data_IF_661614407018
#
_entry.id   IF_661614407018
#
_cell.length_a   1.000
_cell.length_b   1.000
_cell.length_c   1.000
_cell.angle_alpha   90.00
_cell.angle_beta   90.00
_cell.angle_gamma   90.00
#
_symmetry.space_group_name_H-M   'P 1'
#
loop_
_entity.id
_entity.type
_entity.pdbx_description
1 polymer ?
#
# COMPACT_ATOMS: atom_id res chain seq x y z
N UNK A 1 31.18 2.17 -28.46
CA UNK A 1 30.17 2.66 -29.06
C UNK A 1 29.11 1.53 -28.96
N UNK A 2 28.27 1.47 -27.84
CA UNK A 2 27.29 0.23 -27.98
C UNK A 2 25.98 0.91 -27.70
N UNK A 3 25.20 0.29 -29.04
CA UNK A 3 24.06 1.68 -29.10
C UNK A 3 23.21 0.60 -28.05
N UNK A 4 22.27 1.22 -26.82
CA UNK A 4 21.04 1.01 -26.18
C UNK A 4 19.88 0.96 -27.08
N UNK A 5 19.36 0.17 -27.04
CA UNK A 5 18.15 -0.32 -27.61
C UNK A 5 16.72 -0.04 -26.41
N UNK A 6 16.34 1.64 -26.81
CA UNK A 6 15.43 1.75 -26.68
C UNK A 6 14.42 0.89 -26.81
N UNK A 7 13.69 0.19 -26.02
CA UNK A 7 12.57 -0.64 -26.12
C UNK A 7 11.18 0.26 -25.77
N UNK A 8 11.02 1.37 -26.78
CA UNK A 8 9.90 2.10 -26.31
C UNK A 8 8.40 0.86 -25.79
N UNK A 9 7.86 1.51 -24.98
CA UNK A 9 6.91 0.73 -24.54
C UNK A 9 5.07 0.56 -25.80
N UNK A 10 4.89 -0.33 -25.69
CA UNK A 10 4.07 -0.96 -26.71
C UNK A 10 2.93 0.23 -26.27
N UNK A 11 2.44 0.76 -26.72
CA UNK A 11 1.18 1.22 -25.86
C UNK A 11 0.22 0.37 -26.53
N UNK A 12 -0.34 0.20 -25.57
CA UNK A 12 -1.87 -1.32 -25.64
C UNK A 12 -2.51 0.14 -26.09
N UNK A 13 -3.50 -0.37 -27.53
CA UNK A 13 -4.86 0.82 -27.95
C UNK A 13 -5.79 0.24 -26.53
N UNK A 14 -5.87 1.23 -26.28
CA UNK A 14 -7.40 1.16 -24.85
C UNK A 14 -8.55 0.85 -26.29
N UNK A 15 -9.38 -0.27 -25.70
CA UNK A 15 -10.16 -0.90 -25.82
C UNK A 15 -11.12 0.00 -25.42
N UNK A 16 -12.14 0.91 -26.77
CA UNK A 16 -13.29 2.31 -26.67
C UNK A 16 -14.22 1.23 -25.61
N UNK A 17 -13.95 1.84 -24.40
CA UNK A 17 -15.13 1.92 -23.29
C UNK A 17 -15.02 1.14 -21.78
N UNK A 18 -13.57 0.95 -21.13
CA UNK A 18 -12.87 0.62 -20.38
C UNK A 18 -12.96 1.49 -19.48
N UNK A 19 -13.46 2.27 -18.15
CA UNK A 19 -13.16 3.07 -17.55
C UNK A 19 -11.93 3.06 -16.48
N UNK A 20 -11.70 1.62 -16.07
CA UNK A 20 -9.87 1.15 -15.39
C UNK A 20 -8.88 2.09 -16.58
N UNK A 21 -9.31 1.27 -17.85
CA UNK A 21 -7.61 2.08 -18.66
C UNK A 21 -8.30 3.93 -19.02
N UNK A 22 -9.40 4.17 -18.44
CA UNK A 22 -9.58 5.67 -19.11
C UNK A 22 -8.48 6.32 -18.58
N UNK A 23 -8.26 5.89 -17.23
CA UNK A 23 -7.47 6.81 -16.29
C UNK A 23 -6.02 6.72 -16.26
N UNK A 24 -5.33 5.33 -16.48
CA UNK A 24 -4.08 5.28 -17.09
C UNK A 24 -4.16 6.12 -18.14
N UNK A 25 -4.80 6.11 -19.24
CA UNK A 25 -5.02 7.11 -20.71
C UNK A 25 -4.72 8.53 -20.35
N UNK A 26 -5.70 9.15 -19.26
CA UNK A 26 -5.71 10.63 -19.10
C UNK A 26 -4.05 10.47 -18.06
N UNK A 27 -3.60 9.73 -17.05
CA UNK A 27 -2.22 10.30 -16.98
C UNK A 27 -0.90 10.10 -18.17
N UNK A 28 -1.63 9.09 -18.97
CA UNK A 28 -0.08 9.17 -19.86
C UNK A 28 -0.48 10.10 -20.58
N UNK A 29 -1.72 10.76 -20.55
CA UNK A 29 -1.81 12.15 -21.81
C UNK A 29 -1.24 13.27 -21.62
N UNK A 30 -1.44 13.50 -20.12
CA UNK A 30 -0.92 14.42 -19.31
C UNK A 30 1.06 14.38 -18.64
N UNK A 31 1.19 13.23 -19.36
CA UNK A 31 2.67 13.25 -18.78
C UNK A 31 3.35 13.57 -19.98
N UNK A 32 4.21 14.09 -20.26
CA UNK A 32 5.31 14.51 -21.09
C UNK A 32 6.50 13.64 -21.24
N UNK A 33 6.71 12.85 -22.18
CA UNK A 33 7.99 11.99 -22.23
C UNK A 33 9.48 12.64 -23.32
N UNK A 34 8.70 14.14 -23.60
CA UNK A 34 9.82 14.43 -24.76
C UNK A 34 11.05 15.49 -23.46
N UNK A 35 11.71 14.61 -23.30
CA UNK A 35 13.09 15.64 -23.02
C UNK A 35 13.57 16.92 -23.86
N UNK A 36 13.10 17.85 -23.14
CA UNK A 36 12.80 19.42 -23.67
C UNK A 36 14.31 19.63 -23.63
N UNK A 37 15.13 19.74 -24.48
CA UNK A 37 16.65 20.41 -24.21
C UNK A 37 16.61 21.34 -23.29
N UNK A 38 15.70 22.38 -22.55
CA UNK A 38 15.93 22.91 -21.71
C UNK A 38 14.90 22.93 -20.60
N UNK A 39 14.84 24.04 -19.76
CA UNK A 39 14.11 23.98 -18.53
C UNK A 39 12.67 25.41 -19.15
N UNK A 40 11.49 25.07 -18.69
CA UNK A 40 10.19 26.38 -19.00
C UNK A 40 9.89 26.38 -17.63
N UNK A 41 9.49 27.55 -17.26
CA UNK A 41 8.26 28.00 -16.44
C UNK A 41 7.03 27.29 -16.60
N UNK A 42 6.36 27.66 -15.40
CA UNK A 42 5.01 26.65 -15.30
C UNK A 42 3.89 27.33 -16.69
N UNK A 43 4.44 28.45 -17.21
CA UNK A 43 3.50 28.61 -18.06
C UNK A 43 4.34 28.72 -19.62
N UNK A 44 5.17 27.37 -19.78
CA UNK A 44 5.81 27.09 -20.71
C UNK A 44 6.80 28.42 -21.62
N UNK A 45 7.30 29.56 -20.60
CA UNK A 45 8.13 29.82 -21.18
C UNK A 45 9.87 29.33 -20.83
N UNK A 46 10.91 29.73 -21.94
CA UNK A 46 12.10 28.89 -21.60
C UNK A 46 13.19 29.56 -20.39
N UNK A 47 13.15 29.11 -19.60
CA UNK A 47 14.35 29.14 -19.07
C UNK A 47 15.36 29.40 -19.44
N UNK A 48 16.24 30.70 -19.36
CA UNK A 48 17.72 30.98 -19.92
C UNK A 48 18.28 30.80 -18.80
N UNK A 49 19.06 31.22 -17.60
CA UNK A 49 19.34 30.87 -16.71
C UNK A 49 18.85 30.25 -15.15
N UNK A 50 19.14 29.02 -14.54
CA UNK A 50 18.23 28.54 -13.80
C UNK A 50 19.68 28.63 -12.15
N UNK A 51 20.48 29.11 -12.67
CA UNK A 51 21.61 28.96 -11.82
C UNK A 51 21.98 30.35 -11.04
N UNK A 52 21.80 31.45 -11.28
CA UNK A 52 21.90 32.52 -11.13
C UNK A 52 20.75 33.53 -10.90
N UNK A 53 20.52 34.38 -9.68
CA UNK A 53 19.49 35.37 -9.83
C UNK A 53 19.37 36.41 -10.18
N UNK A 54 18.72 37.37 -10.64
CA UNK A 54 18.54 38.74 -11.06
C UNK A 54 18.58 39.49 -9.96
N UNK A 55 20.22 40.86 -9.92
CA UNK A 55 20.60 41.14 -8.56
C UNK A 55 20.76 42.72 -9.21
N UNK A 56 20.86 43.52 -8.24
CA UNK A 56 20.94 44.78 -8.34
C UNK A 56 22.73 44.79 -8.30
N UNK A 57 23.29 44.52 -9.42
CA UNK A 57 24.62 44.78 -9.71
C UNK A 57 25.28 43.26 -9.15
N UNK A 58 26.53 43.08 -9.05
CA UNK A 58 27.36 42.00 -8.68
C UNK A 58 27.22 41.45 -7.56
N UNK A 59 27.19 42.38 -6.51
CA UNK A 59 26.89 42.31 -4.80
C UNK A 59 25.72 42.84 -4.48
N UNK A 60 24.64 43.25 -5.73
CA UNK A 60 23.72 43.56 -5.11
C UNK A 60 23.10 42.46 -4.55
N UNK A 61 21.33 43.20 -3.68
CA UNK A 61 20.37 41.74 -3.58
C UNK A 61 19.84 41.13 -4.67
N UNK A 62 19.42 39.96 -4.83
CA UNK A 62 18.20 39.92 -5.39
C UNK A 62 17.17 40.34 -5.57
N UNK A 63 16.22 40.38 -6.54
CA UNK A 63 15.41 41.53 -6.97
C UNK A 63 14.45 40.26 -7.12
N UNK A 64 13.14 40.87 -6.06
CA UNK A 64 11.89 40.22 -6.26
C UNK A 64 10.72 39.68 -7.51
N UNK A 65 11.38 40.56 -8.30
CA UNK A 65 11.18 41.01 -10.00
C UNK A 65 11.52 39.44 -10.88
N UNK A 66 12.57 38.80 -10.31
CA UNK A 66 12.92 37.45 -10.81
C UNK A 66 12.20 36.55 -10.76
N UNK A 67 11.58 36.13 -11.89
CA UNK A 67 10.07 35.72 -11.90
C UNK A 67 10.48 33.94 -11.24
N UNK A 68 11.29 33.41 -12.12
CA UNK A 68 12.54 32.28 -12.07
C UNK A 68 12.67 31.76 -11.15
N UNK A 69 13.14 32.73 -9.96
CA UNK A 69 13.89 32.71 -8.47
C UNK A 69 12.41 32.09 -7.98
N UNK A 70 11.33 33.20 -8.16
CA UNK A 70 10.58 33.00 -6.84
C UNK A 70 9.45 31.99 -7.38
N UNK A 71 9.39 31.21 -8.39
CA UNK A 71 8.69 29.99 -9.25
C UNK A 71 9.36 28.85 -8.54
N UNK A 72 10.85 28.69 -8.67
CA UNK A 72 11.70 27.84 -8.39
C UNK A 72 11.52 27.20 -6.84
N UNK A 73 11.80 28.90 -6.00
CA UNK A 73 11.46 28.47 -4.31
C UNK A 73 10.06 28.28 -4.10
N UNK A 74 8.88 28.79 -4.81
CA UNK A 74 7.52 28.39 -4.50
C UNK A 74 7.54 27.02 -4.91
N UNK A 75 8.33 26.35 -5.87
CA UNK A 75 8.03 24.92 -6.00
C UNK A 75 8.63 24.12 -4.84
N UNK A 76 10.17 24.42 -4.77
CA UNK A 76 10.55 24.32 -3.63
C UNK A 76 9.54 23.56 -2.09
N UNK A 77 9.24 24.78 -1.92
CA UNK A 77 8.36 24.97 -0.55
C UNK A 77 7.24 24.17 -0.40
N UNK A 78 6.52 23.89 -1.81
CA UNK A 78 5.75 23.27 -1.54
C UNK A 78 5.70 21.61 -2.59
N UNK A 79 6.77 20.98 -2.63
CA UNK A 79 7.37 19.73 -2.86
C UNK A 79 7.34 18.36 -1.61
N UNK A 80 6.85 19.68 -0.56
CA UNK A 80 6.64 18.15 0.90
C UNK A 80 5.40 18.70 1.17
N UNK A 81 4.66 17.33 1.27
CA UNK A 81 3.35 17.04 1.56
C UNK A 81 3.63 16.60 3.17
N UNK A 82 2.24 16.52 3.90
CA UNK A 82 2.27 15.57 5.00
C UNK A 82 1.94 14.54 4.81
N UNK A 83 2.75 13.68 5.90
CA UNK A 83 2.84 12.07 5.64
C UNK A 83 1.40 11.54 6.39
N UNK A 84 1.13 10.31 5.88
CA UNK A 84 -0.16 9.66 6.31
C UNK A 84 0.25 9.59 8.18
N UNK A 85 -0.50 9.73 8.40
CA UNK A 85 -0.96 9.17 10.15
C UNK A 85 -0.30 7.96 10.57
N UNK A 86 -0.88 7.05 9.76
CA UNK A 86 0.29 5.28 9.59
C UNK A 86 -0.06 5.37 8.07
N UNK A 87 1.20 4.29 8.20
CA UNK A 87 1.09 3.33 6.75
C UNK A 87 1.98 5.04 5.72
N UNK A 88 2.45 5.55 6.25
CA UNK A 88 3.75 6.92 5.59
C UNK A 88 4.54 6.18 4.81
N UNK A 89 5.62 4.86 5.22
CA UNK A 89 6.40 4.40 4.24
C UNK A 89 5.75 3.09 3.57
N UNK A 90 6.06 3.24 2.45
CA UNK A 90 4.85 2.44 1.46
C UNK A 90 5.99 1.99 -0.06
N UNK A 91 5.58 0.99 -0.22
CA UNK A 91 6.13 0.85 -2.11
C UNK A 91 4.74 0.34 -2.70
N UNK A 92 4.85 0.69 -4.17
CA UNK A 92 3.75 0.44 -4.91
C UNK A 92 3.77 -0.24 -6.01
N UNK A 93 2.89 -0.78 -6.61
CA UNK A 93 3.43 -1.73 -8.20
C UNK A 93 1.94 -1.94 -9.07
N UNK A 94 1.59 -1.87 -10.51
CA UNK A 94 0.77 -2.06 -11.30
C UNK A 94 0.77 -3.67 -11.50
N UNK A 95 -0.67 -3.96 -11.54
CA UNK A 95 -0.80 -5.49 -12.26
C UNK A 95 -2.13 -5.87 -12.47
N UNK A 96 -2.65 -7.23 -12.61
CA UNK A 96 -3.55 -7.62 -13.27
C UNK A 96 -3.79 -8.59 -12.41
N UNK A 97 -5.31 -8.79 -12.24
CA UNK A 97 -5.64 -9.33 -11.69
C UNK A 97 -7.00 -10.44 -12.35
N UNK A 98 -7.03 -11.70 -12.50
CA UNK A 98 -8.22 -12.33 -12.92
C UNK A 98 -8.49 -13.43 -12.09
N UNK A 99 -9.96 -13.71 -12.23
CA UNK A 99 -10.56 -14.81 -11.54
C UNK A 99 -10.29 -16.17 -12.18
N UNK A 100 -10.18 -16.94 -11.44
CA UNK A 100 -9.91 -18.15 -11.86
C UNK A 100 -11.49 -18.78 -12.52
N UNK A 101 -12.35 -19.12 -11.92
CA UNK A 101 -13.80 -19.23 -12.06
C UNK A 101 -14.90 -18.35 -12.12
N UNK A 102 -15.86 -18.42 -12.52
CA UNK A 102 -16.67 -17.40 -12.12
C UNK A 102 -17.68 -17.77 -10.74
N UNK A 103 -17.47 -16.37 -9.99
CA UNK A 103 -18.16 -16.49 -9.03
C UNK A 103 -19.60 -15.67 -8.44
N UNK A 104 -20.29 -15.99 -10.05
CA UNK A 104 -21.55 -15.26 -10.07
C UNK A 104 -22.45 -16.19 -8.76
N UNK A 105 -22.22 -17.24 -8.25
CA UNK A 105 -23.68 -17.39 -7.47
C UNK A 105 -23.34 -16.81 -5.97
N UNK A 106 -21.73 -16.44 -5.95
CA UNK A 106 -21.86 -15.80 -4.35
C UNK A 106 -21.75 -14.34 -4.55
N UNK A 107 -21.68 -13.67 -6.00
CA UNK A 107 -21.24 -12.10 -6.01
C UNK A 107 -21.92 -11.68 -7.61
N UNK A 108 -22.72 -10.61 -7.48
CA UNK A 108 -22.58 -10.06 -8.48
C UNK A 108 -21.63 -8.57 -9.18
N UNK A 109 -20.57 -8.60 -8.55
CA UNK A 109 -19.02 -7.46 -8.45
C UNK A 109 -18.96 -8.54 -10.36
N UNK A 110 -18.68 -7.62 -11.47
CA UNK A 110 -18.48 -7.67 -12.95
C UNK A 110 -17.13 -8.29 -12.60
N UNK A 111 -16.06 -7.78 -12.05
CA UNK A 111 -14.70 -8.60 -12.37
C UNK A 111 -14.69 -9.77 -11.95
N UNK A 112 -15.28 -10.31 -10.93
CA UNK A 112 -15.34 -12.16 -10.39
C UNK A 112 -16.79 -12.91 -11.75
N UNK A 113 -16.58 -12.30 -12.39
CA UNK A 113 -17.96 -12.93 -13.30
C UNK A 113 -16.87 -13.89 -14.43
N UNK A 114 -16.36 -13.10 -15.12
CA UNK A 114 -15.36 -14.24 -16.16
C UNK A 114 -13.89 -13.98 -15.76
N UNK A 115 -13.64 -15.29 -16.40
CA UNK A 115 -12.19 -16.06 -16.12
C UNK A 115 -11.37 -15.09 -17.54
N UNK A 116 -11.92 -14.69 -18.52
CA UNK A 116 -11.53 -13.77 -19.21
C UNK A 116 -10.56 -12.73 -18.94
N UNK A 117 -11.48 -11.63 -18.01
CA UNK A 117 -11.44 -10.22 -18.14
C UNK A 117 -10.15 -10.36 -17.09
N UNK A 118 -9.08 -9.68 -18.02
CA UNK A 118 -8.29 -9.10 -17.15
C UNK A 118 -8.79 -7.66 -16.48
N UNK A 119 -8.58 -7.31 -15.13
CA UNK A 119 -8.22 -6.25 -14.32
C UNK A 119 -7.76 -5.65 -14.22
N UNK A 120 -7.03 -4.77 -14.34
CA UNK A 120 -5.87 -3.90 -13.88
C UNK A 120 -5.88 -3.62 -12.09
N UNK A 121 -4.92 -3.39 -11.61
CA UNK A 121 -4.87 -3.41 -10.27
C UNK A 121 -3.77 -2.38 -9.72
N UNK A 122 -3.98 -1.85 -8.85
CA UNK A 122 -2.44 -1.24 -7.99
C UNK A 122 -2.61 -1.76 -6.55
N UNK A 123 -1.28 -2.41 -5.90
CA UNK A 123 -1.14 -2.82 -5.48
C UNK A 123 -0.59 -1.75 -4.11
N UNK A 124 -0.62 -1.57 -3.68
CA UNK A 124 0.79 -0.64 -1.96
C UNK A 124 1.09 -1.77 -0.65
N UNK A 125 2.05 -1.78 -0.75
CA UNK A 125 2.46 -2.42 0.40
C UNK A 125 3.11 -1.34 1.32
N UNK A 126 2.77 -1.27 2.58
CA UNK A 126 3.88 -0.11 3.96
C UNK A 126 3.73 -0.54 4.92
N UNK A 127 4.83 -0.27 5.88
CA UNK A 127 4.47 -0.32 7.23
C UNK A 127 4.13 0.84 7.96
N UNK A 128 3.36 0.26 9.50
CA UNK A 128 1.97 1.33 9.84
C UNK A 128 2.60 2.26 10.62
N UNK A 129 3.59 2.41 11.19
CA UNK A 129 3.91 3.04 12.68
C UNK A 129 5.46 3.69 12.12
N UNK A 130 5.71 3.69 11.31
CA UNK A 130 6.75 4.60 11.23
C UNK A 130 6.76 5.36 10.13
N UNK A 131 7.44 6.63 10.05
CA UNK A 131 7.44 8.01 9.19
C UNK A 131 8.00 7.18 7.76
N UNK A 132 7.91 8.13 6.83
CA UNK A 132 8.32 7.87 5.57
C UNK A 132 9.59 7.32 5.77
N UNK A 133 10.48 8.11 6.04
CA UNK A 133 12.18 7.75 6.40
C UNK A 133 12.96 6.92 7.29
N UNK A 134 11.78 5.60 8.04
CA UNK A 134 12.16 4.66 8.26
C UNK A 134 12.22 3.63 7.79
N UNK A 135 12.93 2.64 8.60
CA UNK A 135 13.54 1.26 7.66
C UNK A 135 12.46 0.39 7.63
N UNK A 136 12.79 -0.27 5.88
CA UNK A 136 11.75 -1.68 5.73
C UNK A 136 11.56 -2.56 6.73
N UNK A 137 12.54 -2.84 7.29
CA UNK A 137 12.71 -4.32 8.09
C UNK A 137 12.30 -4.31 9.51
N UNK A 138 11.78 -3.05 9.85
CA UNK A 138 11.02 -2.64 11.37
C UNK A 138 10.28 -3.77 11.70
N UNK A 139 10.38 -4.36 12.71
CA UNK A 139 8.84 -5.26 13.62
C UNK A 139 7.75 -3.86 13.28
N UNK A 140 6.73 -4.65 12.52
CA UNK A 140 5.34 -3.72 12.39
C UNK A 140 4.83 -4.76 11.64
N UNK A 141 3.30 -4.13 11.36
CA UNK A 141 2.19 -4.30 10.57
C UNK A 141 2.72 -4.41 9.32
N UNK A 142 2.21 -5.32 8.12
CA UNK A 142 2.64 -4.48 7.01
C UNK A 142 0.89 -4.29 6.17
N UNK A 143 0.83 -2.90 5.64
CA UNK A 143 0.02 -2.62 5.11
C UNK A 143 -0.34 -3.38 3.41
N UNK A 144 -1.58 -4.25 3.52
CA UNK A 144 -1.69 -4.65 1.75
C UNK A 144 -2.71 -3.75 1.13
N UNK A 145 -2.87 -2.85 0.73
CA UNK A 145 -3.99 -2.22 -0.33
C UNK A 145 -4.36 -2.88 -1.86
N UNK A 146 -4.97 -2.83 -2.22
CA UNK A 146 -5.23 -3.48 -3.41
C UNK A 146 -6.05 -2.78 -4.10
N UNK A 147 -6.24 -1.70 -5.28
CA UNK A 147 -7.29 -1.38 -5.71
C UNK A 147 -7.40 -1.86 -7.24
N UNK A 148 -8.41 -2.38 -7.33
CA UNK A 148 -9.24 -3.16 -8.75
C UNK A 148 -10.06 -2.07 -9.42
N UNK A 149 -9.36 -1.29 -10.68
CA UNK A 149 -10.11 -0.48 -11.24
C UNK A 149 -11.24 -1.49 -12.50
N UNK A 150 -12.21 -1.55 -11.95
CA UNK A 150 -13.04 -2.41 -12.47
C UNK A 150 -14.00 -1.60 -13.50
N UNK A 151 -14.86 -2.12 -14.32
CA UNK A 151 -15.78 -1.65 -15.28
C UNK A 151 -17.07 -0.87 -14.65
N UNK A 152 -17.03 -1.47 -13.32
CA UNK A 152 -18.20 -0.73 -12.44
C UNK A 152 -17.72 0.42 -11.85
N UNK A 153 -16.49 0.86 -11.65
CA UNK A 153 -15.82 1.76 -11.15
C UNK A 153 -14.73 0.81 -10.44
N UNK A 154 -14.22 2.04 -9.20
CA UNK A 154 -12.75 1.31 -8.39
C UNK A 154 -13.59 0.40 -7.18
N UNK A 155 -12.93 -0.60 -7.32
CA UNK A 155 -13.11 -1.85 -6.11
C UNK A 155 -11.55 -1.57 -4.72
N UNK A 156 -11.80 -1.24 -3.71
CA UNK A 156 -10.46 -0.99 -2.80
C UNK A 156 -10.75 -2.68 -2.14
N UNK A 157 -9.63 -3.35 -1.69
CA UNK A 157 -9.28 -4.00 -0.85
C UNK A 157 -8.19 -3.61 0.17
N UNK A 158 -8.73 -3.24 0.96
CA UNK A 158 -7.68 -2.71 1.95
C UNK A 158 -7.25 -3.39 3.43
N UNK A 159 -5.96 -3.70 2.90
CA UNK A 159 -6.01 -5.22 4.52
C UNK A 159 -4.68 -4.96 5.04
N UNK A 160 -3.86 -5.83 5.63
CA UNK A 160 -2.75 -6.35 6.31
C UNK A 160 -2.29 -7.75 5.96
N UNK A 161 -0.77 -7.48 6.24
CA UNK A 161 -0.24 -9.20 5.85
C UNK A 161 -0.33 -10.26 7.55
N UNK A 162 -1.56 -9.39 8.59
CA UNK A 162 -1.89 -9.80 9.93
C UNK A 162 -3.21 -10.13 10.17
N UNK A 163 -4.02 -10.97 9.72
CA UNK A 163 -5.44 -11.88 9.78
C UNK A 163 -6.32 -11.21 10.44
N UNK A 164 -6.07 -10.50 11.75
CA UNK A 164 -6.74 -9.86 12.42
C UNK A 164 -5.98 -8.42 12.95
N UNK A 165 -6.76 -7.53 14.26
CA UNK A 165 -6.48 -5.97 14.37
C UNK A 165 -6.50 -6.23 16.01
N UNK A 166 -5.97 -4.92 16.04
CA UNK A 166 -5.88 -4.70 17.86
C UNK A 166 -6.88 -4.66 18.23
N UNK A 167 -8.41 -3.85 17.69
CA UNK A 167 -9.13 -3.58 18.38
C UNK A 167 -10.92 -3.57 17.62
N UNK A 168 -11.60 -3.85 18.24
CA UNK A 168 -13.00 -3.42 17.19
C UNK A 168 -13.48 -2.11 17.12
N UNK A 169 -13.35 -1.58 18.14
CA UNK A 169 -14.33 -0.23 18.37
C UNK A 169 -13.12 0.57 17.84
N UNK A 170 -13.46 1.10 16.47
CA UNK A 170 -12.55 2.40 15.90
C UNK A 170 -12.52 3.83 17.20
N UNK A 171 -12.82 3.97 18.01
CA UNK A 171 -13.11 5.12 18.95
C UNK A 171 -11.26 5.24 19.64
N UNK A 172 -11.22 3.75 19.64
CA UNK A 172 -9.62 3.25 20.40
C UNK A 172 -8.19 3.23 19.13
N UNK A 173 -8.95 3.57 18.23
CA UNK A 173 -7.78 4.03 16.94
C UNK A 173 -7.21 4.92 17.43
N UNK A 174 -7.42 6.22 17.47
CA UNK A 174 -6.56 7.63 17.85
C UNK A 174 -5.64 6.95 18.91
N UNK A 175 -6.32 6.18 20.37
CA UNK A 175 -5.47 5.92 21.52
C UNK A 175 -4.29 4.77 21.13
N UNK A 176 -4.65 4.30 20.41
CA UNK A 176 -3.35 2.95 19.93
C UNK A 176 -2.37 3.46 19.12
N UNK A 177 -2.76 4.93 18.13
CA UNK A 177 -1.79 5.32 17.31
C UNK A 177 -0.85 5.89 18.26
N UNK A 178 -1.64 6.87 19.17
CA UNK A 178 -0.76 7.77 20.11
C UNK A 178 0.32 6.57 20.53
N UNK A 179 0.17 5.64 21.00
CA UNK A 179 0.55 4.60 22.34
C UNK A 179 1.50 4.03 21.15
N UNK A 180 2.15 4.09 19.58
CA UNK A 180 2.70 3.40 18.79
C UNK A 180 3.75 4.25 17.98
N UNK A 181 3.39 5.75 18.15
CA UNK A 181 3.78 7.03 17.79
C UNK A 181 5.19 8.12 19.02
N UNK A 182 6.30 8.34 18.55
CA UNK A 182 7.10 8.98 19.44
C UNK A 182 6.41 9.71 20.28
N UNK A 183 6.79 10.29 21.60
CA UNK A 183 6.04 10.92 22.67
C UNK A 183 6.52 11.93 22.35
N UNK A 184 5.28 12.82 22.47
CA UNK A 184 5.38 14.57 21.92
C UNK A 184 6.21 15.10 22.80
N UNK A 185 6.92 14.98 24.11
CA UNK A 185 7.80 15.84 24.48
C UNK A 185 9.03 15.81 24.25
N UNK A 186 9.24 14.95 23.61
CA UNK A 186 10.83 14.60 23.04
C UNK A 186 10.92 13.60 22.04
N UNK A 187 10.01 13.40 21.45
CA UNK A 187 10.22 12.67 19.99
C UNK A 187 10.72 11.48 20.13
N UNK A 188 10.37 10.54 20.84
CA UNK A 188 11.07 9.23 20.65
C UNK A 188 10.06 8.24 21.38
N UNK A 189 10.37 7.00 21.05
CA UNK A 189 10.87 6.27 20.44
C UNK A 189 10.44 6.48 18.53
N UNK A 190 11.53 6.39 17.86
CA UNK A 190 11.63 6.36 16.17
C UNK A 190 10.84 4.94 15.73
N UNK A 191 9.74 4.77 15.90
CA UNK A 191 9.01 3.66 14.91
C UNK A 191 9.69 2.56 14.81
N UNK A 192 10.24 2.09 15.84
CA UNK A 192 11.22 1.16 15.60
C UNK A 192 10.43 -0.33 16.45
N UNK A 193 9.60 0.07 17.36
CA UNK A 193 8.93 -1.05 18.10
C UNK A 193 8.08 -0.73 19.30
N UNK A 194 7.82 -1.69 19.75
CA UNK A 194 6.30 -1.12 21.02
C UNK A 194 7.10 -0.50 22.32
N UNK A 195 6.97 0.39 22.91
CA UNK A 195 7.58 0.96 24.25
C UNK A 195 6.83 1.27 25.05
N UNK A 196 7.00 1.88 25.99
CA UNK A 196 6.16 1.70 27.75
C UNK A 196 4.68 1.86 27.29
N UNK A 197 4.22 3.18 26.56
CA UNK A 197 2.82 4.19 26.26
C UNK A 197 2.06 2.78 25.42
N UNK A 198 2.86 1.86 24.78
CA UNK A 198 2.27 0.86 23.84
C UNK A 198 1.40 0.22 24.65
N UNK A 199 3.06 -0.51 25.18
CA UNK A 199 2.51 -2.01 26.35
C UNK A 199 1.52 -1.55 27.81
N UNK A 200 1.14 -0.16 27.61
CA UNK A 200 0.52 0.35 28.97
C UNK A 200 -1.02 0.31 28.04
N UNK A 201 -0.92 0.49 26.95
CA UNK A 201 -2.37 0.60 26.00
C UNK A 201 -2.38 -0.92 25.94
N UNK A 202 -1.76 -1.48 25.71
CA UNK A 202 -2.19 -3.29 25.10
C UNK A 202 -2.31 -4.10 27.30
N UNK A 203 -1.91 -3.25 27.93
CA UNK A 203 -2.29 -3.76 29.19
C UNK A 203 -3.62 -3.90 29.74
N UNK A 204 -4.36 -2.48 29.34
CA UNK A 204 -5.78 -1.55 30.08
C UNK A 204 -6.67 -2.37 28.66
N UNK A 205 -6.23 -3.01 27.61
CA UNK A 205 -6.99 -3.05 25.87
C UNK A 205 -6.60 -4.92 25.95
N UNK A 206 -7.29 -5.56 27.06
CA UNK A 206 -7.08 -7.19 26.37
C UNK A 206 -7.86 -8.04 24.91
N UNK A 207 -8.60 -7.38 25.09
CA UNK A 207 -8.62 -7.50 23.46
C UNK A 207 -7.62 -7.56 22.39
N UNK A 208 -6.73 -6.71 22.62
CA UNK A 208 -5.26 -6.73 21.84
C UNK A 208 -4.06 -8.04 21.82
N UNK A 209 -4.51 -8.82 22.79
CA UNK A 209 -3.60 -9.90 23.07
C UNK A 209 -3.45 -10.88 21.60
N UNK A 210 -4.81 -10.84 20.90
CA UNK A 210 -4.54 -11.80 19.64
C UNK A 210 -3.59 -11.16 18.77
N UNK A 211 -3.76 -9.74 18.77
CA UNK A 211 -2.90 -9.58 17.19
C UNK A 211 -1.37 -9.15 17.86
N UNK A 212 -1.15 -8.93 19.47
CA UNK A 212 0.15 -8.85 19.64
C UNK A 212 0.88 -10.23 19.93
N UNK A 213 0.45 -10.92 19.47
CA UNK A 213 0.91 -12.73 19.25
C UNK A 213 1.55 -12.69 18.01
N UNK A 214 0.55 -12.27 16.72
CA UNK A 214 0.75 -12.47 15.57
C UNK A 214 1.70 -10.99 15.16
N UNK A 215 2.14 -9.95 15.88
CA UNK A 215 2.77 -8.77 16.15
C UNK A 215 4.68 -9.10 16.33
N UNK A 216 3.92 -9.92 17.26
CA UNK A 216 5.29 -10.55 18.06
C UNK A 216 5.96 -11.64 17.32
N UNK A 217 5.53 -11.86 15.97
CA UNK A 217 5.61 -13.47 15.45
C UNK A 217 6.67 -12.86 14.45
N UNK A 218 7.12 -14.24 13.56
CA UNK A 218 7.79 -13.62 12.30
C UNK A 218 6.88 -13.49 11.34
N UNK A 219 5.40 -12.79 11.29
CA UNK A 219 4.95 -12.34 10.36
C UNK A 219 4.69 -11.07 10.43
N UNK A 220 5.64 -10.01 11.46
CA UNK A 220 5.55 -8.83 11.40
C UNK A 220 6.92 -8.32 11.12
N UNK A 221 7.58 -9.24 10.41
CA UNK A 221 9.02 -8.97 9.61
C UNK A 221 9.31 -9.92 7.90
N UNK A 222 8.66 -9.68 7.19
CA UNK A 222 8.73 -10.72 6.32
C UNK A 222 9.87 -10.11 5.66
N UNK A 223 9.77 -11.59 5.23
CA UNK A 223 11.69 -11.53 4.31
C UNK A 223 11.84 -10.73 3.11
N UNK A 224 10.69 -10.74 2.78
CA UNK A 224 10.10 -9.93 0.91
C UNK A 224 8.80 -9.08 1.13
N UNK A 225 8.44 -8.35 0.62
CA UNK A 225 7.08 -7.85 0.47
C UNK A 225 6.26 -8.87 -0.44
N UNK A 226 7.13 -9.64 -1.23
CA UNK A 226 7.02 -10.65 -2.22
C UNK A 226 6.14 -11.91 -1.68
N UNK A 227 6.89 -12.21 -0.49
CA UNK A 227 6.71 -13.26 0.94
C UNK A 227 5.97 -13.07 2.16
N UNK A 228 4.64 -12.12 1.69
CA UNK A 228 3.75 -12.05 2.98
C UNK A 228 2.39 -12.00 2.20
N UNK A 229 1.90 -13.24 3.19
CA UNK A 229 -0.21 -12.80 3.07
C UNK A 229 -0.38 -11.95 3.14
N UNK A 230 -1.94 -11.17 2.30
CA UNK A 230 -2.39 -10.23 2.74
C UNK A 230 -3.55 -10.90 3.11
N UNK A 231 -4.44 -10.00 3.90
CA UNK A 231 -5.96 -10.13 4.64
C UNK A 231 -6.93 -9.44 4.21
N UNK A 232 -7.95 -9.26 4.08
CA UNK A 232 -9.22 -7.79 4.17
C UNK A 232 -9.39 -7.68 5.58
N UNK A 233 -9.10 -8.62 6.78
CA UNK A 233 -9.79 -8.34 8.03
C UNK A 233 -10.69 -8.21 8.61
N UNK A 234 -11.30 -7.34 7.63
CA UNK A 234 -12.58 -6.93 8.24
C UNK A 234 -13.98 -8.20 7.47
N UNK A 235 -14.64 -8.82 7.75
CA UNK A 235 -15.96 -9.32 7.19
C UNK A 235 -16.36 -8.35 6.42
N UNK A 236 -16.48 -8.85 4.94
CA UNK A 236 -17.39 -8.13 4.39
C UNK A 236 -18.45 -9.09 3.58
N UNK A 237 -19.72 -8.23 3.07
CA UNK A 237 -20.80 -9.09 2.20
C UNK A 237 -20.96 -9.10 0.72
N UNK A 238 -21.07 -10.16 0.45
CA UNK A 238 -21.77 -10.60 -0.89
C UNK A 238 -22.67 -10.55 -1.34
N UNK A 239 -23.36 -10.23 -2.03
CA UNK A 239 -24.50 -10.74 -2.88
C UNK A 239 -24.62 -10.61 -4.41
N UNK A 240 -25.26 -11.86 -4.41
CA UNK A 240 -25.50 -12.38 -5.67
C UNK A 240 -26.99 -11.22 -6.85
N UNK A 241 -26.52 -11.85 -8.21
CA UNK A 241 -28.18 -11.73 -8.56
C UNK A 241 -29.43 -11.68 -8.00
N UNK A 242 -29.37 -12.85 -7.33
CA UNK A 242 -30.98 -13.41 -6.91
C UNK A 242 -30.82 -12.72 -5.42
N UNK A 243 -29.77 -12.03 -4.30
CA UNK A 243 -29.84 -11.34 -3.41
C UNK A 243 -29.66 -12.18 -2.59
N UNK A 244 -29.14 -13.50 -2.73
CA UNK A 244 -28.54 -14.40 -1.39
C UNK A 244 -27.42 -13.83 -1.23
N UNK A 245 -27.04 -13.62 0.08
CA UNK A 245 -25.64 -12.93 0.37
C UNK A 245 -25.03 -14.07 0.84
N UNK A 246 -23.64 -13.59 1.02
CA UNK A 246 -22.34 -14.46 1.97
C UNK A 246 -21.60 -13.61 2.81
N UNK A 247 -21.51 -13.69 4.34
CA UNK A 247 -19.83 -12.93 4.53
C UNK A 247 -18.70 -13.79 4.14
N UNK A 248 -18.07 -12.61 3.70
CA UNK A 248 -16.74 -13.33 3.13
C UNK A 248 -15.71 -12.75 3.88
N UNK A 249 -14.59 -13.05 4.40
CA UNK A 249 -13.18 -13.02 4.71
C UNK A 249 -11.63 -12.81 3.38
N UNK A 250 -11.37 -11.98 3.08
CA UNK A 250 -10.37 -12.34 2.19
C UNK A 250 -9.22 -12.24 2.43
N UNK A 251 -8.13 -13.43 1.53
CA UNK A 251 -6.96 -13.58 2.09
C UNK A 251 -5.87 -14.05 0.77
N UNK A 252 -4.89 -13.27 0.76
CA UNK A 252 -4.49 -13.22 -0.42
C UNK A 252 -2.72 -13.86 -0.08
N UNK A 253 -2.88 -15.43 -0.63
CA UNK A 253 -1.41 -16.12 -0.64
C UNK A 253 -0.74 -16.08 -1.43
N UNK A 254 0.22 -15.76 -1.16
CA UNK A 254 1.61 -15.49 -2.03
C UNK A 254 2.15 -16.99 -2.89
N UNK A 255 2.68 -16.72 -4.09
CA UNK A 255 3.27 -17.72 -4.45
C UNK A 255 4.51 -18.12 -3.93
N UNK A 256 5.42 -17.37 -3.59
CA UNK A 256 6.58 -17.47 -3.30
C UNK A 256 6.64 -18.30 -1.76
N UNK A 257 5.39 -18.37 -1.14
CA UNK A 257 5.23 -18.61 0.27
C UNK A 257 5.42 -17.55 1.41
N UNK A 258 5.13 -18.29 2.29
CA UNK A 258 5.59 -16.96 3.83
C UNK A 258 6.56 -17.18 4.42
N UNK A 259 7.53 -16.45 4.52
CA UNK A 259 9.39 -15.94 5.31
C UNK A 259 9.19 -14.86 6.16
N UNK A 260 10.12 -15.24 6.82
CA UNK A 260 10.03 -14.12 8.09
C UNK A 260 11.69 -14.04 7.62
N UNK A 261 12.65 -12.58 8.57
CA UNK A 261 13.53 -12.22 8.71
C UNK A 261 13.75 -12.63 10.39
N UNK A 262 15.02 -13.67 10.48
CA UNK A 262 15.19 -13.11 12.32
C UNK A 262 15.31 -12.14 12.83
N UNK A 263 15.41 -11.10 14.46
CA UNK A 263 15.40 -10.06 14.83
C UNK A 263 16.70 -9.82 14.20
N UNK A 264 18.16 -9.89 14.66
CA UNK A 264 18.79 -9.51 14.25
C UNK A 264 19.71 -9.83 13.00
N UNK A 265 19.17 -10.49 12.04
CA UNK A 265 19.28 -9.87 10.82
C UNK A 265 18.00 -8.85 10.14
N UNK A 266 16.99 -8.88 10.38
CA UNK A 266 16.41 -7.47 10.28
C UNK A 266 17.21 -6.15 10.45
N UNK A 267 18.13 -6.02 11.86
CA UNK A 267 18.77 -4.84 12.66
C UNK A 267 19.99 -4.94 11.81
N UNK A 268 20.55 -6.22 11.30
CA UNK A 268 21.51 -5.25 10.35
C UNK A 268 21.22 -5.18 9.14
N UNK A 269 20.47 -5.73 8.88
CA UNK A 269 20.11 -5.31 7.18
C UNK A 269 19.46 -3.72 7.16
N UNK A 270 18.80 -3.42 8.35
CA UNK A 270 18.16 -2.05 8.23
C UNK A 270 19.36 -0.77 8.81
N UNK A 271 20.38 -1.40 9.30
CA UNK A 271 21.47 -0.68 9.29
C UNK A 271 22.46 -0.21 7.74
N UNK A 272 22.16 -1.65 7.04
CA UNK A 272 22.90 -1.31 5.78
C UNK A 272 21.70 -1.24 4.54
N UNK A 273 20.98 -1.44 4.35
CA UNK A 273 19.97 -0.57 3.81
C UNK A 273 18.68 -0.38 4.46
N UNK A 274 18.06 1.18 4.55
CA UNK A 274 17.03 0.57 5.17
C UNK A 274 15.73 0.66 3.84
N UNK A 275 15.99 0.95 2.75
CA UNK A 275 15.09 0.49 1.75
C UNK A 275 15.41 -1.09 1.00
N UNK A 276 15.56 -1.79 1.87
CA UNK A 276 15.65 -2.97 1.36
C UNK A 276 14.49 -4.18 0.72
N UNK A 277 13.53 -3.90 1.50
CA UNK A 277 11.70 -4.15 0.79
C UNK A 277 11.89 -3.71 -0.41
N UNK A 278 11.74 -2.32 -0.52
CA UNK A 278 11.66 -1.51 -1.85
C UNK A 278 12.68 -2.08 -3.10
N UNK A 279 13.72 -2.11 -2.78
CA UNK A 279 14.50 -2.50 -3.18
C UNK A 279 14.54 -3.59 -3.90
N UNK A 280 14.37 -4.99 -3.45
CA UNK A 280 13.52 -6.16 -3.55
C UNK A 280 12.79 -6.43 -4.68
N UNK A 281 11.64 -5.57 -4.39
CA UNK A 281 10.30 -5.44 -5.01
C UNK A 281 10.64 -4.68 -5.98
N UNK A 282 11.53 -3.41 -6.36
CA UNK A 282 11.68 -3.15 -7.55
C UNK A 282 13.10 -4.21 -8.19
N UNK A 283 13.98 -4.32 -7.73
CA UNK A 283 14.50 -5.28 -8.57
C UNK A 283 14.18 -6.38 -9.14
N UNK A 284 13.20 -7.06 -8.66
CA UNK A 284 12.32 -8.44 -9.16
C UNK A 284 11.74 -7.79 -10.16
N UNK A 285 10.31 -6.72 -10.21
CA UNK A 285 9.68 -6.30 -10.80
C UNK A 285 10.80 -5.98 -12.60
N UNK A 286 12.24 -5.03 -12.49
CA UNK A 286 12.59 -4.73 -13.40
C UNK A 286 13.42 -5.95 -14.30
N UNK A 287 13.89 -7.05 -13.43
CA UNK A 287 14.19 -8.14 -14.00
C UNK A 287 12.78 -9.16 -14.69
N UNK A 288 11.51 -8.95 -14.46
CA UNK A 288 10.63 -9.71 -14.98
C UNK A 288 10.16 -10.93 -13.63
N UNK A 289 11.08 -10.60 -12.50
CA UNK A 289 9.81 -11.85 -12.16
C UNK A 289 8.95 -11.32 -10.76
N UNK A 290 8.33 -11.08 -11.24
CA UNK A 290 6.42 -10.36 -10.83
C UNK A 290 6.14 -11.19 -9.88
N UNK A 291 5.87 -10.82 -8.84
CA UNK A 291 5.61 -11.95 -7.73
C UNK A 291 3.69 -12.05 -8.08
N UNK A 292 3.28 -13.26 -7.22
CA UNK A 292 2.04 -13.64 -7.47
C UNK A 292 1.08 -13.74 -6.27
N UNK A 293 0.16 -13.31 -6.21
CA UNK A 293 -0.85 -13.80 -5.36
C UNK A 293 -2.13 -14.88 -5.50
N UNK A 294 -2.54 -15.45 -4.93
CA UNK A 294 -4.03 -16.34 -4.87
C UNK A 294 -4.87 -15.53 -3.76
N UNK A 295 -6.11 -15.44 -4.57
CA UNK A 295 -6.98 -14.16 -3.77
C UNK A 295 -7.94 -15.55 -3.57
N UNK A 296 -7.71 -16.22 -2.70
CA UNK A 296 -8.92 -17.00 -1.55
C UNK A 296 -10.10 -16.03 -1.08
N UNK A 297 -10.46 -16.45 -0.70
CA UNK A 297 -12.33 -16.37 0.04
C UNK A 297 -12.65 -17.58 1.29
N UNK A 298 -12.91 -17.24 2.27
CA UNK A 298 -14.19 -17.97 3.58
C UNK A 298 -15.40 -17.33 3.18
N UNK A 299 -16.09 -18.15 2.85
CA UNK A 299 -17.31 -18.05 2.34
C UNK A 299 -18.29 -18.50 3.71
N UNK A 300 -19.52 -17.46 4.06
CA UNK A 300 -20.34 -18.44 5.77
C UNK A 300 -21.76 -17.74 4.85
N UNK A 301 -22.72 -18.83 4.86
CA UNK A 301 -24.01 -17.96 4.24
C UNK A 301 -24.88 -16.97 5.28
N UNK A 302 -25.21 -15.94 4.61
CA UNK A 302 -25.93 -15.40 5.82
C UNK A 302 -26.59 -15.74 7.18
N UNK A 303 -27.41 -16.64 6.98
CA UNK A 303 -28.05 -17.50 8.01
C UNK A 303 -27.12 -18.34 8.95
N UNK A 304 -25.87 -18.26 8.90
CA UNK A 304 -24.75 -19.08 9.43
C UNK A 304 -24.36 -17.95 10.59
N UNK A 305 -24.37 -16.25 10.14
CA UNK A 305 -23.63 -15.53 11.11
C UNK A 305 -22.96 -15.74 12.25
N UNK A 306 -24.03 -16.73 13.55
CA UNK A 306 -23.85 -17.08 14.82
C UNK A 306 -23.44 -18.41 15.50
N UNK A 307 -23.13 -18.99 13.63
CA UNK A 307 -22.45 -20.65 14.05
C UNK A 307 -21.22 -20.36 14.36
N UNK A 308 -20.47 -19.51 14.62
CA UNK A 308 -18.93 -20.04 15.15
C UNK A 308 -19.15 -19.80 16.31
N UNK A 309 -19.90 -19.06 17.07
CA UNK A 309 -19.62 -18.98 18.87
C UNK A 309 -19.01 -17.70 18.88
N UNK A 310 -18.54 -16.90 17.97
CA UNK A 310 -18.20 -15.49 18.17
C UNK A 310 -18.84 -14.44 16.97
N UNK A 311 -19.00 -13.16 17.39
CA UNK A 311 -18.97 -12.38 16.22
C UNK A 311 -18.09 -12.49 15.12
N UNK A 312 -18.87 -12.74 13.29
CA UNK A 312 -17.98 -12.57 12.55
C UNK A 312 -17.10 -11.22 12.00
N UNK A 313 -17.92 -10.44 12.29
CA UNK A 313 -17.56 -8.96 12.48
C UNK A 313 -16.48 -8.18 13.35
N UNK A 314 -16.38 -9.06 14.05
CA UNK A 314 -14.78 -8.60 15.01
C UNK A 314 -13.82 -8.89 14.75
N UNK A 315 -13.01 -7.67 14.35
CA UNK A 315 -11.72 -8.27 13.80
C UNK A 315 -10.83 -8.52 14.09
N UNK A 316 -10.56 -8.87 15.94
CA UNK A 316 -9.79 -8.67 16.15
C UNK A 316 -9.58 -10.43 16.75
N UNK A 317 -10.36 -11.17 16.12
CA UNK A 317 -11.02 -13.05 15.56
C UNK A 317 -11.20 -13.70 14.57
N UNK A 318 -9.89 -14.59 15.02
CA UNK A 318 -9.72 -15.05 13.30
C UNK A 318 -10.86 -16.39 13.11
N UNK A 319 -11.30 -16.48 11.52
CA UNK A 319 -12.11 -17.90 11.50
C UNK A 319 -10.59 -18.76 10.92
N UNK A 320 -10.54 -20.25 11.79
CA UNK A 320 -9.85 -21.39 11.53
C UNK A 320 -10.29 -21.97 10.34
N UNK A 321 -9.64 -22.12 9.28
CA UNK A 321 -9.66 -23.21 7.91
C UNK A 321 -10.51 -23.66 8.26
N UNK A 322 -9.78 -24.92 9.28
CA UNK A 322 -10.67 -26.08 9.57
C UNK A 322 -12.04 -25.74 10.19
N UNK A 323 -12.52 -24.97 10.67
CA UNK A 323 -14.09 -24.09 10.46
C UNK A 323 -14.60 -23.77 9.20
N UNK A 324 -14.07 -23.35 8.26
CA UNK A 324 -14.46 -22.85 7.11
C UNK A 324 -12.84 -22.81 6.09
N UNK A 325 -12.99 -23.25 5.29
CA UNK A 325 -11.48 -23.50 4.26
C UNK A 325 -11.23 -22.16 3.82
N UNK A 326 -10.73 -21.59 3.29
CA UNK A 326 -10.01 -20.85 2.13
C UNK A 326 -10.14 -21.60 0.92
#
# INVERSE_FOLDING_TARGET
>A
MTSRNSKTPVARRARNGDPALAKQDQLAASSTELPLPYLTTNQGARIADNHNSLRAGVRGPSLLEDFILREKITHFDHERIPERAVHARGSAAHGVFKVYKSMSQFTRAGFLQDPQVETPVFVRFSTVAGGAGSADTVRDVRGFAVKFYTQEGNYDLVGNNIPVFFIQDAMKFPDLVHAVKPEPHHGMPQAASAHDTFWDFASLMPETTHMLMWAMSDRAIPRSLRMMQGFGVHTFRWVNAHGDAHFVKFHWKPRLGVHGLAWDEAQKIAGKDADFHRRDLWNAIENGDFPEWELGVQLIPQDKEHSLGFDLLDPTKLIPEEMVPV
#
